data_IF_115101451800
#
_entry.id   IF_115101451800
#
_cell.length_a   1.000
_cell.length_b   1.000
_cell.length_c   1.000
_cell.angle_alpha   90.00
_cell.angle_beta   90.00
_cell.angle_gamma   90.00
#
_symmetry.space_group_name_H-M   'P 1'
#
loop_
_entity.id
_entity.type
_entity.pdbx_description
1 polymer ?
#
# COMPACT_ATOMS: atom_id res chain seq x y z
N UNK A 1 28.84 7.87 64.80
CA UNK A 1 27.39 8.43 64.10
C UNK A 1 27.77 8.06 62.74
N UNK A 2 26.42 8.13 61.92
CA UNK A 2 26.26 7.32 60.35
C UNK A 2 24.65 7.85 60.71
N UNK A 3 24.46 8.32 60.06
CA UNK A 3 22.42 8.53 59.43
C UNK A 3 22.63 7.43 58.29
N UNK A 4 20.94 6.84 58.56
CA UNK A 4 20.75 6.50 57.32
C UNK A 4 20.09 7.10 56.06
N UNK A 5 20.73 7.47 55.02
CA UNK A 5 19.88 7.91 54.13
C UNK A 5 18.63 7.38 53.64
N UNK A 6 17.69 8.46 53.74
CA UNK A 6 15.80 8.30 53.16
C UNK A 6 16.10 8.13 51.33
N UNK A 7 15.56 6.69 51.03
CA UNK A 7 15.31 6.70 49.94
C UNK A 7 13.86 7.34 49.24
N UNK A 8 13.98 8.30 48.42
CA UNK A 8 12.75 8.96 47.91
C UNK A 8 12.10 7.37 46.51
N UNK A 9 11.56 6.64 46.66
CA UNK A 9 10.85 5.77 45.68
C UNK A 9 10.22 6.64 45.00
N UNK A 10 10.79 7.09 43.66
CA UNK A 10 10.03 7.22 42.59
C UNK A 10 9.08 6.11 42.01
N UNK A 11 7.26 7.20 42.23
CA UNK A 11 6.05 6.31 41.73
C UNK A 11 6.34 5.69 40.21
N UNK A 12 5.65 4.86 39.63
CA UNK A 12 6.21 4.45 38.25
C UNK A 12 5.23 5.20 37.01
N UNK A 13 5.69 5.70 36.25
CA UNK A 13 5.18 6.74 35.06
C UNK A 13 4.61 6.05 34.19
N UNK A 14 3.49 4.92 34.60
CA UNK A 14 2.90 4.47 33.84
C UNK A 14 1.14 5.06 33.05
N UNK A 15 1.06 5.93 33.85
CA UNK A 15 -0.60 6.93 33.73
C UNK A 15 -0.41 8.18 32.90
N UNK A 16 0.59 8.29 32.22
CA UNK A 16 0.63 9.78 31.56
C UNK A 16 0.62 9.39 30.04
N UNK A 17 1.54 8.34 29.44
CA UNK A 17 1.24 7.62 28.28
C UNK A 17 0.08 7.42 27.86
N UNK A 18 -1.07 6.82 28.74
CA UNK A 18 -1.88 6.04 28.55
C UNK A 18 -3.17 7.59 28.08
N UNK A 19 -2.84 8.59 29.07
CA UNK A 19 -3.97 9.99 28.92
C UNK A 19 -3.70 10.81 27.83
N UNK A 20 -2.20 11.00 27.39
CA UNK A 20 -1.73 11.10 26.41
C UNK A 20 -2.09 10.81 25.00
N UNK A 21 -2.02 9.20 24.75
CA UNK A 21 -2.50 8.52 23.62
C UNK A 21 -3.97 8.73 23.82
N UNK A 22 -5.11 8.38 24.84
CA UNK A 22 -6.48 8.91 24.52
C UNK A 22 -6.62 9.88 24.22
N UNK A 23 -5.93 11.19 24.62
CA UNK A 23 -6.03 12.47 24.06
C UNK A 23 -5.97 12.52 22.59
N UNK A 24 -4.70 12.28 22.12
CA UNK A 24 -4.40 12.41 20.64
C UNK A 24 -5.26 11.13 19.54
N UNK A 25 -5.83 10.20 20.62
CA UNK A 25 -7.18 9.53 19.84
C UNK A 25 -8.17 10.41 19.44
N UNK A 26 -8.69 10.61 20.63
CA UNK A 26 -9.57 11.68 20.52
C UNK A 26 -9.44 12.63 19.37
N UNK A 27 -8.67 13.23 19.41
CA UNK A 27 -8.24 14.75 18.40
C UNK A 27 -8.02 14.01 17.49
N UNK A 28 -8.12 12.90 16.87
CA UNK A 28 -8.24 12.30 15.66
C UNK A 28 -9.30 12.08 15.36
N UNK A 29 -9.98 11.50 16.07
CA UNK A 29 -11.71 10.95 15.77
C UNK A 29 -12.67 12.31 15.55
N UNK A 30 -12.21 13.08 16.43
CA UNK A 30 -12.92 14.92 15.95
C UNK A 30 -12.67 15.37 15.33
N UNK A 31 -11.29 15.13 14.41
CA UNK A 31 -10.48 15.72 13.14
C UNK A 31 -11.68 14.47 11.70
N UNK A 32 -11.58 14.23 12.15
CA UNK A 32 -12.23 12.56 11.02
C UNK A 32 -13.51 13.24 10.85
N UNK A 33 -14.18 13.00 12.30
CA UNK A 33 -15.50 13.64 12.36
C UNK A 33 -16.00 14.70 11.22
N UNK A 34 -15.40 16.46 11.91
CA UNK A 34 -15.20 17.34 11.06
C UNK A 34 -14.93 16.85 9.80
N UNK A 35 -14.02 16.00 8.97
CA UNK A 35 -13.69 16.25 7.52
C UNK A 35 -14.92 15.45 7.08
N UNK A 36 -15.47 14.28 7.59
CA UNK A 36 -17.19 13.68 7.28
C UNK A 36 -18.05 14.72 7.10
N UNK A 37 -17.79 15.39 8.09
CA UNK A 37 -19.07 16.43 8.37
C UNK A 37 -19.04 17.70 6.72
N UNK A 38 -17.62 17.68 6.73
CA UNK A 38 -17.68 18.48 4.98
C UNK A 38 -17.94 17.98 4.04
N UNK A 39 -17.73 16.79 3.67
CA UNK A 39 -17.71 15.69 3.01
C UNK A 39 -19.44 15.79 2.99
N UNK A 40 -20.30 15.53 3.60
CA UNK A 40 -21.74 15.63 3.82
C UNK A 40 -21.72 16.78 3.37
N UNK A 41 -21.89 17.82 3.96
CA UNK A 41 -22.03 19.58 3.45
C UNK A 41 -22.06 19.84 1.84
N UNK A 42 -20.64 19.10 1.45
CA UNK A 42 -20.48 19.44 -0.22
C UNK A 42 -21.32 18.67 -1.20
N UNK A 43 -21.63 17.19 -0.49
CA UNK A 43 -23.03 16.57 -1.15
C UNK A 43 -23.70 16.86 -1.11
N UNK A 44 -24.33 17.44 0.07
CA UNK A 44 -25.89 18.15 0.04
C UNK A 44 -25.61 19.91 -1.13
N UNK A 45 -24.80 20.27 -0.92
CA UNK A 45 -24.23 21.20 -2.07
C UNK A 45 -24.69 21.39 -3.29
N UNK A 46 -24.28 20.28 -3.62
CA UNK A 46 -24.13 19.44 -4.67
C UNK A 46 -25.09 18.89 -5.50
N UNK A 47 -26.01 18.49 -4.50
CA UNK A 47 -27.58 17.74 -4.45
C UNK A 47 -28.29 19.38 -4.66
N UNK A 48 -28.75 20.44 -3.78
CA UNK A 48 -29.48 21.37 -3.95
C UNK A 48 -29.28 22.11 -5.16
N UNK A 49 -27.60 22.17 -5.68
CA UNK A 49 -27.70 22.99 -7.24
C UNK A 49 -27.63 22.31 -8.12
N UNK A 50 -28.27 20.82 -8.08
CA UNK A 50 -28.52 19.92 -9.02
C UNK A 50 -29.60 20.30 -9.44
N UNK A 51 -31.28 20.24 -7.92
CA UNK A 51 -32.16 20.53 -7.73
C UNK A 51 -32.45 22.03 -8.50
N UNK A 52 -31.70 22.77 -8.36
CA UNK A 52 -32.11 24.20 -9.02
C UNK A 52 -31.46 24.49 -10.70
N UNK A 53 -30.80 23.60 -10.74
CA UNK A 53 -30.74 23.21 -12.88
C UNK A 53 -31.35 22.60 -13.39
N UNK A 54 -31.89 21.61 -12.47
CA UNK A 54 -33.13 21.29 -13.34
C UNK A 54 -34.52 22.07 -13.04
N UNK A 55 -34.58 23.09 -12.11
CA UNK A 55 -35.39 23.92 -12.09
C UNK A 55 -35.59 24.75 -13.18
N UNK A 56 -34.58 26.03 -13.29
CA UNK A 56 -34.08 26.52 -14.41
C UNK A 56 -34.29 25.83 -15.97
N UNK A 57 -33.82 24.61 -16.48
CA UNK A 57 -33.68 23.53 -17.55
C UNK A 57 -35.93 23.83 -17.73
N UNK A 58 -36.37 23.37 -16.86
CA UNK A 58 -38.01 23.44 -16.49
C UNK A 58 -38.43 24.97 -17.17
N UNK A 59 -38.02 25.64 -16.04
CA UNK A 59 -39.02 27.66 -16.23
C UNK A 59 -38.37 27.30 -18.00
N UNK A 60 -36.93 27.05 -18.76
CA UNK A 60 -36.97 27.36 -19.90
C UNK A 60 -37.47 26.77 -21.00
N UNK A 61 -37.99 25.49 -20.64
CA UNK A 61 -38.78 24.47 -21.45
C UNK A 61 -40.29 25.24 -21.30
N UNK A 62 -40.91 25.95 -19.97
CA UNK A 62 -42.13 26.66 -20.12
C UNK A 62 -41.76 27.80 -21.03
N UNK A 63 -41.11 28.32 -20.70
CA UNK A 63 -40.83 29.80 -21.59
C UNK A 63 -41.02 29.65 -23.32
N UNK A 64 -40.33 29.13 -23.66
CA UNK A 64 -39.77 28.33 -25.34
C UNK A 64 -41.35 27.80 -25.79
N UNK A 65 -42.45 26.85 -24.80
CA UNK A 65 -43.31 26.67 -25.38
C UNK A 65 -45.10 28.12 -25.50
N UNK A 66 -44.45 29.02 -24.37
CA UNK A 66 -45.31 30.46 -24.62
C UNK A 66 -44.68 30.73 -25.46
N UNK A 67 -43.49 31.39 -25.94
CA UNK A 67 -43.23 32.33 -27.18
C UNK A 67 -43.07 31.75 -28.20
N UNK A 68 -43.68 29.82 -28.21
CA UNK A 68 -43.86 29.82 -29.82
C UNK A 68 -45.20 29.46 -29.62
N UNK A 69 -46.27 29.54 -28.92
CA UNK A 69 -47.65 30.00 -28.43
C UNK A 69 -48.30 30.73 -29.42
N UNK A 70 -47.19 32.33 -28.48
CA UNK A 70 -47.58 33.56 -29.18
C UNK A 70 -46.89 33.99 -30.44
N UNK A 71 -45.78 33.66 -31.10
CA UNK A 71 -45.69 33.29 -32.38
C UNK A 71 -46.39 32.47 -33.13
N UNK A 72 -46.97 31.75 -33.00
CA UNK A 72 -48.22 31.18 -33.78
C UNK A 72 -49.49 32.47 -33.73
N UNK A 73 -49.51 32.69 -32.43
CA UNK A 73 -50.53 34.24 -32.38
C UNK A 73 -50.52 35.16 -33.63
N UNK A 74 -49.23 35.87 -33.90
CA UNK A 74 -48.73 36.63 -34.48
C UNK A 74 -48.85 36.28 -35.93
N UNK A 75 -48.51 35.34 -36.36
CA UNK A 75 -48.17 34.87 -37.50
C UNK A 75 -49.36 34.43 -38.15
N UNK A 76 -50.58 33.97 -37.25
CA UNK A 76 -52.17 33.75 -37.80
C UNK A 76 -53.19 34.65 -38.78
N UNK A 77 -52.50 36.27 -38.71
CA UNK A 77 -52.98 37.29 -39.78
C UNK A 77 -52.82 37.10 -40.76
N UNK A 78 -51.79 36.32 -41.72
CA UNK A 78 -52.01 36.30 -43.43
C UNK A 78 -52.06 35.25 -43.97
N UNK A 79 -52.60 33.92 -43.61
CA UNK A 79 -52.94 33.37 -44.48
C UNK A 79 -54.54 32.55 -44.51
N UNK A 80 -54.89 32.94 -45.79
CA UNK A 80 -56.35 33.14 -45.65
C UNK A 80 -56.51 32.34 -46.94
N UNK A 81 -56.68 30.96 -46.45
CA UNK A 81 -56.90 29.96 -48.17
C UNK A 81 -55.57 29.16 -47.98
N UNK A 82 -55.62 27.53 -47.85
CA UNK A 82 -55.39 26.71 -48.52
C UNK A 82 -55.53 25.38 -47.47
N UNK A 83 -57.00 24.46 -48.55
CA UNK A 83 -57.50 23.19 -47.62
C UNK A 83 -56.87 22.40 -48.76
N UNK A 84 -55.43 21.52 -48.19
CA UNK A 84 -56.00 19.92 -48.63
C UNK A 84 -55.68 18.93 -47.14
N UNK A 85 -56.07 18.12 -47.06
CA UNK A 85 -55.77 17.10 -45.65
C UNK A 85 -55.35 15.72 -45.88
N UNK A 86 -54.68 14.94 -44.99
CA UNK A 86 -54.85 13.61 -45.02
C UNK A 86 -53.18 12.89 -46.02
N UNK A 87 -52.37 11.86 -44.91
CA UNK A 87 -52.87 10.79 -44.29
C UNK A 87 -51.93 10.26 -43.65
N UNK A 88 -51.75 9.36 -42.82
CA UNK A 88 -51.28 8.41 -42.17
C UNK A 88 -49.46 8.06 -41.74
N UNK A 89 -49.11 7.74 -41.14
CA UNK A 89 -49.19 6.41 -40.23
C UNK A 89 -48.28 5.47 -40.50
N UNK A 90 -47.62 4.76 -39.61
CA UNK A 90 -46.67 3.31 -39.30
C UNK A 90 -45.08 3.25 -40.09
N UNK A 91 -44.19 3.46 -39.30
CA UNK A 91 -43.29 2.03 -38.85
C UNK A 91 -42.07 1.71 -39.52
N UNK A 92 -41.09 1.64 -38.10
CA UNK A 92 -39.61 0.69 -38.08
C UNK A 92 -39.90 0.00 -39.22
N UNK A 93 -38.35 -0.34 -39.59
CA UNK A 93 -37.68 -2.10 -39.43
C UNK A 93 -36.43 -1.95 -38.97
N UNK A 94 -35.57 -2.62 -38.22
CA UNK A 94 -34.49 -2.75 -37.81
C UNK A 94 -33.54 -4.23 -39.09
N UNK A 95 -32.93 -4.07 -39.24
CA UNK A 95 -31.60 -5.10 -39.01
C UNK A 95 -30.35 -4.64 -39.80
N UNK A 96 -29.76 -5.84 -38.85
CA UNK A 96 -28.14 -5.45 -38.91
C UNK A 96 -27.13 -5.55 -40.80
N UNK A 97 -25.85 -4.96 -40.71
CA UNK A 97 -24.75 -6.24 -40.90
C UNK A 97 -23.41 -5.17 -41.83
N UNK A 98 -22.31 -5.22 -41.42
CA UNK A 98 -21.37 -5.03 -41.66
C UNK A 98 -20.19 -3.97 -41.49
N UNK A 99 -19.34 -4.61 -41.08
CA UNK A 99 -18.21 -3.81 -40.49
C UNK A 99 -17.44 -2.95 -42.17
N UNK A 100 -17.28 -1.78 -41.47
CA UNK A 100 -16.04 -1.35 -42.10
C UNK A 100 -14.96 -0.36 -41.87
N UNK A 101 -14.27 -0.29 -41.19
CA UNK A 101 -12.48 0.62 -41.05
C UNK A 101 -12.95 2.09 -41.49
N UNK A 102 -12.49 3.01 -40.37
CA UNK A 102 -12.68 4.33 -40.85
C UNK A 102 -11.53 4.60 -40.13
N UNK A 103 -10.61 4.99 -41.33
CA UNK A 103 -9.70 5.77 -41.49
C UNK A 103 -9.70 7.26 -41.10
N UNK A 104 -8.45 7.72 -40.21
CA UNK A 104 -8.40 9.31 -39.27
C UNK A 104 -9.01 10.66 -40.24
N UNK A 105 -9.50 11.90 -39.84
CA UNK A 105 -8.04 12.94 -39.84
C UNK A 105 -8.05 13.36 -38.62
N UNK A 106 -7.07 13.84 -38.51
CA UNK A 106 -6.32 14.82 -37.36
C UNK A 106 -7.00 16.52 -37.45
N UNK A 107 -7.00 16.79 -36.15
CA UNK A 107 -7.04 18.31 -36.22
C UNK A 107 -6.48 19.00 -35.20
N UNK A 108 -5.36 19.55 -35.11
CA UNK A 108 -4.66 20.27 -34.18
C UNK A 108 -5.36 21.57 -34.52
N UNK A 109 -5.27 22.70 -33.77
CA UNK A 109 -5.55 23.74 -34.00
C UNK A 109 -5.30 24.53 -33.07
N UNK A 110 -3.45 25.29 -33.45
CA UNK A 110 -3.29 26.54 -32.19
C UNK A 110 -3.87 27.47 -33.11
N UNK A 111 -4.05 28.38 -32.10
CA UNK A 111 -4.39 30.05 -32.48
C UNK A 111 -3.57 30.58 -32.64
N UNK A 112 -3.04 31.49 -34.11
CA UNK A 112 -2.32 32.67 -34.03
C UNK A 112 -3.34 33.77 -33.87
N UNK A 113 -2.13 34.62 -32.93
CA UNK A 113 -2.61 36.27 -32.32
C UNK A 113 -2.84 36.97 -33.75
N UNK A 114 -4.19 37.43 -33.54
CA UNK A 114 -4.16 39.04 -34.15
C UNK A 114 -3.67 39.84 -33.79
N UNK A 115 -2.80 40.55 -34.84
CA UNK A 115 -2.01 41.63 -34.64
C UNK A 115 -2.93 43.18 -35.48
N UNK A 116 -3.12 44.15 -34.77
CA UNK A 116 -3.85 45.29 -35.22
C UNK A 116 -2.84 45.86 -36.29
N UNK A 117 -3.49 46.24 -37.43
CA UNK A 117 -3.22 47.02 -38.82
C UNK A 117 -4.06 46.24 -39.93
N UNK A 118 -5.37 46.99 -40.16
CA UNK A 118 -6.03 47.23 -40.73
C UNK A 118 -7.03 48.32 -41.28
N UNK A 119 -6.48 49.59 -40.91
CA UNK A 119 -7.46 50.83 -41.38
C UNK A 119 -6.88 51.32 -43.33
N UNK A 120 -7.44 50.55 -44.48
CA UNK A 120 -6.98 51.14 -45.41
C UNK A 120 -7.98 51.15 -46.33
N UNK A 121 -8.61 52.30 -46.87
CA UNK A 121 -9.08 52.88 -47.97
C UNK A 121 -10.58 52.26 -48.45
N UNK A 122 -11.59 53.17 -47.90
CA UNK A 122 -12.73 52.84 -49.05
C UNK A 122 -12.99 54.24 -49.24
N UNK A 123 -13.46 55.15 -50.92
CA UNK A 123 -14.42 55.93 -50.86
C UNK A 123 -13.64 57.10 -51.44
N UNK A 124 -13.21 57.34 -52.63
CA UNK A 124 -12.45 58.71 -53.42
C UNK A 124 -13.98 59.37 -53.90
N UNK A 125 -13.63 60.84 -53.70
CA UNK A 125 -13.99 61.94 -54.64
C UNK A 125 -15.66 61.71 -55.33
N UNK A 126 -16.70 62.55 -55.59
CA UNK A 126 -17.12 63.38 -56.27
C UNK A 126 -17.28 64.74 -55.99
N UNK A 127 -17.23 65.90 -57.20
CA UNK A 127 -16.85 67.13 -57.14
C UNK A 127 -18.39 67.77 -57.81
N UNK A 128 -18.16 68.69 -57.34
CA UNK A 128 -19.17 70.50 -57.94
C UNK A 128 -20.57 70.34 -58.13
N UNK A 129 -21.06 71.37 -57.41
CA UNK A 129 -22.13 72.32 -57.95
C UNK A 129 -23.13 71.86 -59.36
N UNK A 130 -24.17 72.42 -58.83
CA UNK A 130 -24.96 73.45 -59.13
C UNK A 130 -26.40 72.99 -59.88
N UNK A 131 -26.89 73.96 -59.25
CA UNK A 131 -28.56 74.57 -59.24
C UNK A 131 -30.07 73.75 -59.51
N UNK A 132 -30.83 73.80 -58.62
CA UNK A 132 -31.90 73.87 -59.36
C UNK A 132 -33.24 72.87 -59.17
N UNK A 133 -34.00 72.19 -58.67
CA UNK A 133 -35.22 71.51 -58.51
C UNK A 133 -35.88 71.74 -57.47
N UNK A 134 -36.96 72.17 -56.75
CA UNK A 134 -37.28 72.13 -55.52
C UNK A 134 -38.86 70.90 -55.59
N UNK A 135 -38.53 70.12 -56.98
CA UNK A 135 -39.44 68.89 -57.26
C UNK A 135 -39.41 67.32 -57.05
N UNK A 136 -37.92 67.47 -57.30
CA UNK A 136 -37.28 66.02 -56.88
C UNK A 136 -36.86 65.49 -55.13
N UNK A 137 -36.77 66.03 -54.63
CA UNK A 137 -36.55 65.89 -52.77
C UNK A 137 -37.44 65.18 -52.43
N UNK A 138 -38.72 65.29 -52.60
CA UNK A 138 -39.80 63.78 -52.22
C UNK A 138 -39.50 62.47 -52.31
N UNK A 139 -39.83 62.07 -53.58
CA UNK A 139 -39.46 61.06 -53.53
C UNK A 139 -37.98 60.05 -53.65
N UNK A 140 -37.49 60.85 -53.46
CA UNK A 140 -35.65 60.14 -53.03
C UNK A 140 -35.64 60.29 -51.44
N UNK A 141 -36.30 61.59 -51.06
CA UNK A 141 -36.57 61.15 -49.14
C UNK A 141 -37.66 60.12 -48.80
N UNK A 142 -38.43 59.86 -49.61
CA UNK A 142 -39.43 58.55 -49.25
C UNK A 142 -38.53 57.56 -49.78
N UNK A 143 -37.77 56.96 -50.60
CA UNK A 143 -37.11 56.09 -50.90
C UNK A 143 -35.87 55.95 -49.69
N UNK A 144 -34.68 56.97 -49.16
CA UNK A 144 -34.12 56.90 -48.27
C UNK A 144 -34.77 56.69 -46.93
N UNK A 145 -36.65 57.29 -46.50
CA UNK A 145 -36.61 56.82 -45.34
C UNK A 145 -37.54 55.02 -45.22
N UNK A 146 -37.65 54.49 -46.64
CA UNK A 146 -37.63 53.06 -46.98
C UNK A 146 -36.57 52.54 -46.13
N UNK A 147 -35.12 52.90 -46.82
CA UNK A 147 -34.12 52.07 -46.41
C UNK A 147 -33.42 52.16 -45.22
N UNK A 148 -33.85 53.04 -44.43
CA UNK A 148 -33.80 53.28 -43.21
C UNK A 148 -34.08 52.65 -42.28
N UNK A 149 -35.90 52.32 -42.44
CA UNK A 149 -36.72 51.27 -41.85
C UNK A 149 -36.01 50.45 -41.85
N UNK A 150 -35.56 49.53 -43.50
CA UNK A 150 -35.59 48.22 -43.59
C UNK A 150 -34.12 48.32 -42.65
N UNK A 151 -32.96 48.81 -42.51
CA UNK A 151 -32.22 49.50 -41.81
C UNK A 151 -32.31 49.22 -40.65
N UNK A 152 -33.28 49.84 -40.11
CA UNK A 152 -33.31 49.39 -38.29
C UNK A 152 -34.07 48.47 -38.39
N UNK A 153 -34.99 48.24 -38.78
CA UNK A 153 -35.04 46.33 -39.26
C UNK A 153 -33.96 45.20 -38.87
N UNK A 154 -33.21 45.34 -39.71
CA UNK A 154 -32.39 44.98 -40.29
C UNK A 154 -31.45 44.38 -38.66
N UNK A 155 -31.44 45.65 -38.21
CA UNK A 155 -30.28 45.80 -37.10
C UNK A 155 -31.57 45.36 -35.78
N UNK A 156 -32.72 45.43 -35.75
CA UNK A 156 -33.41 44.91 -34.31
C UNK A 156 -33.33 43.38 -34.74
N UNK A 157 -33.31 42.89 -35.83
CA UNK A 157 -33.55 41.52 -35.71
C UNK A 157 -31.55 40.97 -36.09
N UNK A 158 -30.70 41.47 -36.01
CA UNK A 158 -29.22 41.31 -35.39
C UNK A 158 -29.09 41.31 -34.15
N UNK A 159 -30.19 42.32 -33.08
CA UNK A 159 -29.83 42.51 -31.63
C UNK A 159 -30.83 41.31 -31.18
N UNK A 160 -32.04 40.67 -31.81
CA UNK A 160 -32.71 39.84 -31.24
C UNK A 160 -31.96 38.65 -31.21
N UNK A 161 -31.25 38.30 -31.95
CA UNK A 161 -30.58 37.14 -32.27
C UNK A 161 -29.57 37.05 -31.83
N UNK A 162 -28.41 38.61 -31.65
CA UNK A 162 -27.23 38.62 -30.60
C UNK A 162 -28.01 38.35 -28.94
N UNK A 163 -29.11 38.70 -28.61
CA UNK A 163 -29.96 38.29 -27.61
C UNK A 163 -30.12 37.35 -26.95
N UNK A 164 -30.55 36.65 -27.99
CA UNK A 164 -30.89 34.84 -27.94
C UNK A 164 -29.53 33.94 -27.43
N UNK A 165 -28.44 34.22 -28.46
CA UNK A 165 -27.60 33.89 -28.18
C UNK A 165 -26.39 34.12 -27.10
N UNK A 166 -26.84 35.33 -26.37
CA UNK A 166 -26.16 35.71 -25.35
C UNK A 166 -26.87 34.90 -23.86
N UNK A 167 -28.32 34.63 -24.17
CA UNK A 167 -28.57 34.16 -23.02
C UNK A 167 -28.49 32.59 -23.21
N UNK A 168 -28.00 32.15 -25.04
CA UNK A 168 -27.87 30.45 -24.42
C UNK A 168 -26.39 30.18 -23.89
N UNK A 169 -25.19 31.44 -24.31
CA UNK A 169 -24.20 31.48 -23.56
C UNK A 169 -23.79 31.49 -22.46
N UNK A 170 -25.09 32.22 -21.56
CA UNK A 170 -24.97 32.45 -19.79
C UNK A 170 -25.47 31.22 -19.47
N UNK A 171 -26.48 30.12 -20.13
CA UNK A 171 -26.40 29.06 -19.36
C UNK A 171 -25.28 28.03 -19.70
N UNK A 172 -24.70 27.94 -20.96
CA UNK A 172 -23.14 27.53 -20.70
C UNK A 172 -22.18 27.37 -20.28
N UNK A 173 -22.28 29.37 -19.66
CA UNK A 173 -21.75 29.72 -18.80
C UNK A 173 -21.82 28.85 -17.39
N UNK A 174 -23.31 29.31 -16.86
CA UNK A 174 -23.28 28.32 -15.51
C UNK A 174 -23.52 26.76 -15.38
N UNK A 175 -23.95 26.04 -16.64
CA UNK A 175 -23.60 24.79 -16.88
C UNK A 175 -22.02 24.27 -16.56
N UNK A 176 -20.89 24.82 -17.19
CA UNK A 176 -19.40 24.64 -17.25
C UNK A 176 -18.87 25.28 -15.87
N UNK A 177 -19.30 25.85 -15.40
CA UNK A 177 -19.03 26.71 -13.78
C UNK A 177 -19.36 25.40 -12.93
N UNK A 178 -20.39 24.80 -13.00
CA UNK A 178 -21.62 23.67 -12.03
C UNK A 178 -20.57 22.56 -12.47
N UNK A 179 -20.31 22.37 -13.49
CA UNK A 179 -18.86 20.85 -14.07
C UNK A 179 -17.80 21.30 -13.16
N UNK A 180 -17.34 22.44 -13.21
CA UNK A 180 -15.98 22.68 -12.87
C UNK A 180 -15.73 22.45 -11.37
N UNK A 181 -17.02 22.89 -10.62
CA UNK A 181 -17.35 23.07 -9.34
C UNK A 181 -17.14 21.35 -8.76
N UNK A 182 -18.16 20.44 -9.73
CA UNK A 182 -17.93 19.37 -9.33
C UNK A 182 -16.87 18.63 -9.21
N UNK A 183 -16.31 18.85 -10.33
CA UNK A 183 -14.76 18.61 -10.30
C UNK A 183 -13.93 18.88 -9.36
N UNK A 184 -14.03 20.14 -8.81
CA UNK A 184 -13.06 20.07 -7.79
C UNK A 184 -13.31 19.70 -6.54
N UNK A 185 -14.53 19.61 -6.41
CA UNK A 185 -15.05 18.45 -5.29
C UNK A 185 -14.32 17.22 -5.23
N UNK A 186 -14.62 16.42 -6.38
CA UNK A 186 -13.83 14.89 -6.89
C UNK A 186 -12.51 15.15 -7.01
N UNK A 187 -11.53 16.14 -7.04
CA UNK A 187 -10.28 16.50 -6.92
C UNK A 187 -10.08 16.35 -5.31
N UNK A 188 -10.86 17.37 -4.38
CA UNK A 188 -10.58 17.36 -3.19
C UNK A 188 -10.79 15.84 -2.11
N UNK A 189 -12.25 15.37 -3.14
CA UNK A 189 -12.31 14.22 -1.94
C UNK A 189 -10.79 12.89 -2.57
N UNK A 190 -10.71 13.02 -3.59
CA UNK A 190 -9.08 12.08 -3.84
C UNK A 190 -8.10 12.16 -3.58
N UNK A 191 -7.89 13.62 -3.14
CA UNK A 191 -6.42 14.06 -2.25
C UNK A 191 -7.07 13.90 -0.86
N UNK A 192 -7.92 14.08 -0.49
CA UNK A 192 -8.07 12.74 1.29
C UNK A 192 -7.97 11.44 1.27
N UNK A 193 -8.69 10.75 0.21
CA UNK A 193 -8.10 9.34 0.27
C UNK A 193 -6.93 9.21 -0.50
N UNK A 194 -5.96 9.65 -0.84
CA UNK A 194 -4.77 9.46 -1.14
C UNK A 194 -3.69 9.89 0.26
N UNK A 195 -4.30 10.93 0.96
CA UNK A 195 -3.85 10.87 1.92
C UNK A 195 -4.40 10.30 3.46
N UNK A 196 -5.14 9.38 3.32
CA UNK A 196 -5.69 8.77 4.00
C UNK A 196 -4.83 6.85 3.87
N UNK A 197 -4.69 6.71 2.58
CA UNK A 197 -3.90 5.55 2.34
C UNK A 197 -2.52 5.83 2.37
N UNK A 198 -2.09 6.74 2.68
CA UNK A 198 -0.74 7.19 3.12
C UNK A 198 -0.18 6.99 4.19
N UNK A 199 -1.13 7.57 5.03
CA UNK A 199 -1.28 7.19 6.44
C UNK A 199 -1.21 5.70 6.90
N UNK A 200 -2.10 5.23 6.12
CA UNK A 200 -2.65 3.36 6.13
C UNK A 200 -1.15 3.17 6.03
N UNK A 201 -0.52 3.37 4.96
CA UNK A 201 0.27 2.30 4.41
C UNK A 201 1.84 2.71 5.54
N UNK A 202 1.98 3.83 6.01
CA UNK A 202 2.62 4.28 7.52
C UNK A 202 2.95 3.70 8.44
N UNK A 203 1.51 3.66 8.60
CA UNK A 203 0.99 2.69 10.09
C UNK A 203 1.12 1.41 9.63
N UNK A 204 0.80 0.76 8.60
CA UNK A 204 1.66 -0.94 8.35
C UNK A 204 2.67 -1.31 8.48
N UNK A 205 3.91 0.07 7.65
CA UNK A 205 4.99 0.27 7.79
C UNK A 205 5.74 -0.42 9.01
N UNK A 206 4.80 0.92 9.76
CA UNK A 206 5.55 0.42 11.33
C UNK A 206 4.92 -0.81 12.00
N UNK A 207 4.11 -1.51 11.98
CA UNK A 207 3.91 -2.53 12.39
C UNK A 207 4.95 -3.73 12.07
N UNK A 208 4.89 -3.62 10.44
CA UNK A 208 5.99 -4.81 10.00
C UNK A 208 7.31 -4.46 10.85
N UNK A 209 7.62 -3.71 11.13
CA UNK A 209 9.26 -3.14 11.56
C UNK A 209 9.11 -3.75 12.93
N UNK A 210 7.90 -3.74 13.56
CA UNK A 210 7.96 -4.04 15.04
C UNK A 210 7.70 -5.43 15.41
N UNK A 211 7.03 -6.23 14.11
CA UNK A 211 6.50 -7.76 13.83
C UNK A 211 8.40 -8.32 13.89
N UNK A 212 9.11 -7.53 12.51
CA UNK A 212 10.58 -8.17 12.38
C UNK A 212 11.55 -7.74 13.78
N UNK A 213 11.07 -6.86 14.33
CA UNK A 213 11.94 -7.17 15.77
C UNK A 213 11.64 -8.20 16.45
N UNK A 214 10.29 -8.13 16.61
CA UNK A 214 9.55 -9.58 17.60
C UNK A 214 10.61 -10.86 16.98
N UNK A 215 9.90 -10.94 15.86
CA UNK A 215 11.04 -12.24 15.09
C UNK A 215 12.28 -12.42 15.42
N UNK A 216 13.10 -11.25 14.99
CA UNK A 216 14.44 -11.52 15.28
C UNK A 216 14.59 -12.03 16.66
N UNK A 217 14.25 -11.19 17.92
CA UNK A 217 14.16 -11.50 19.21
C UNK A 217 14.03 -12.80 19.60
N UNK A 218 12.95 -13.92 18.86
CA UNK A 218 12.10 -14.97 18.85
C UNK A 218 13.20 -16.14 18.30
N UNK A 219 14.02 -15.56 17.01
CA UNK A 219 14.89 -16.11 16.44
C UNK A 219 16.37 -16.33 17.16
N UNK A 220 16.58 -15.41 17.80
CA UNK A 220 17.61 -15.19 19.29
C UNK A 220 17.53 -16.27 20.09
N UNK A 221 16.44 -16.41 21.19
CA UNK A 221 15.73 -16.99 21.58
C UNK A 221 15.89 -18.31 21.41
N UNK A 222 15.40 -18.93 20.37
CA UNK A 222 15.52 -20.03 19.59
C UNK A 222 16.95 -20.96 19.37
N UNK A 223 17.58 -20.04 19.04
CA UNK A 223 19.22 -20.60 18.95
C UNK A 223 19.71 -20.58 20.18
N UNK A 224 19.71 -19.76 21.01
CA UNK A 224 20.30 -19.85 22.50
C UNK A 224 19.45 -21.58 23.15
N UNK A 225 18.53 -21.92 23.01
CA UNK A 225 17.30 -23.16 23.56
C UNK A 225 18.37 -24.47 22.56
N UNK A 226 18.83 -24.03 21.28
CA UNK A 226 19.28 -24.91 20.42
C UNK A 226 20.56 -25.17 20.85
N UNK A 227 21.47 -24.54 21.14
CA UNK A 227 22.59 -24.71 21.58
C UNK A 227 22.70 -25.43 22.99
N UNK A 228 21.85 -25.05 24.09
CA UNK A 228 21.87 -25.86 25.27
C UNK A 228 21.41 -27.10 24.70
N UNK A 229 20.74 -27.00 23.86
CA UNK A 229 20.70 -28.93 23.35
C UNK A 229 21.71 -29.53 22.66
N UNK A 230 22.11 -29.01 22.18
CA UNK A 230 23.62 -29.42 21.54
C UNK A 230 24.47 -29.52 22.84
N UNK A 231 24.84 -28.80 23.14
CA UNK A 231 25.98 -28.74 25.09
C UNK A 231 25.40 -29.89 25.79
N UNK A 232 23.86 -30.44 25.80
CA UNK A 232 23.80 -31.41 26.76
C UNK A 232 23.94 -32.47 25.90
N UNK A 233 23.81 -32.54 24.35
CA UNK A 233 23.72 -33.94 23.60
C UNK A 233 25.29 -34.52 23.98
N UNK A 234 25.99 -33.31 23.41
CA UNK A 234 27.52 -33.04 24.01
C UNK A 234 27.82 -34.06 24.74
N UNK A 235 27.76 -33.93 26.06
CA UNK A 235 27.83 -33.84 27.29
C UNK A 235 27.11 -35.53 28.00
N UNK A 236 26.33 -35.90 27.25
CA UNK A 236 25.75 -37.75 27.22
C UNK A 236 26.65 -37.65 25.96
N UNK A 237 27.34 -37.97 25.18
CA UNK A 237 28.18 -38.61 24.44
C UNK A 237 29.25 -38.49 24.39
N UNK A 238 30.11 -37.67 25.40
CA UNK A 238 30.91 -37.17 25.89
C UNK A 238 31.30 -38.65 26.91
N UNK A 239 30.17 -38.47 28.29
CA UNK A 239 30.14 -39.44 29.15
C UNK A 239 29.54 -40.84 29.05
N UNK A 240 29.81 -41.14 27.50
CA UNK A 240 28.75 -42.76 27.33
C UNK A 240 27.58 -42.66 27.98
N UNK A 241 27.02 -41.92 27.94
CA UNK A 241 25.25 -42.07 28.84
C UNK A 241 24.53 -42.56 27.88
N UNK A 242 23.66 -43.34 28.33
CA UNK A 242 22.58 -44.05 27.59
C UNK A 242 20.92 -43.55 28.32
N UNK A 243 20.47 -42.56 27.45
CA UNK A 243 19.31 -42.46 27.81
C UNK A 243 18.46 -44.11 27.82
N UNK A 244 17.48 -44.13 28.83
CA UNK A 244 16.51 -45.04 28.90
C UNK A 244 15.30 -44.61 28.99
N UNK A 245 13.98 -44.55 28.39
CA UNK A 245 12.88 -45.01 28.52
C UNK A 245 12.60 -45.56 29.40
N UNK A 246 11.10 -45.22 30.62
CA UNK A 246 10.80 -45.74 31.21
C UNK A 246 9.50 -46.12 30.50
N UNK A 247 9.35 -47.39 30.44
CA UNK A 247 8.40 -47.47 29.50
C UNK A 247 7.09 -48.41 31.08
N UNK A 248 5.72 -47.30 30.64
CA UNK A 248 4.39 -47.81 31.21
C UNK A 248 3.60 -48.61 30.40
N UNK A 249 2.74 -49.71 30.72
CA UNK A 249 1.89 -50.13 29.67
C UNK A 249 0.45 -49.18 29.50
N UNK A 250 0.24 -49.42 27.97
CA UNK A 250 -0.68 -48.67 27.65
C UNK A 250 -1.55 -49.12 28.33
N UNK A 251 -2.14 -47.51 28.49
CA UNK A 251 -3.73 -47.02 28.92
C UNK A 251 -4.60 -47.37 30.53
N UNK A 252 -4.54 -45.88 30.90
CA UNK A 252 -5.74 -45.69 31.21
C UNK A 252 -5.01 -43.78 31.67
N UNK A 253 -5.94 -43.30 31.26
CA UNK A 253 -6.28 -41.74 31.26
C UNK A 253 -6.67 -41.31 32.29
N UNK A 254 -5.46 -41.38 34.17
CA UNK A 254 -5.96 -40.88 35.09
C UNK A 254 -5.35 -39.43 35.35
N UNK A 255 -5.77 -38.09 35.60
CA UNK A 255 -5.16 -37.38 36.14
C UNK A 255 -4.50 -36.92 37.41
N UNK A 256 -3.03 -37.33 37.53
CA UNK A 256 -2.64 -37.11 38.52
C UNK A 256 -0.84 -37.65 38.43
N UNK A 257 -0.75 -36.32 37.07
CA UNK A 257 1.15 -36.45 36.52
C UNK A 257 2.22 -37.06 37.14
N UNK A 258 2.77 -38.89 37.56
CA UNK A 258 3.80 -39.03 37.69
C UNK A 258 4.68 -38.38 36.37
N UNK A 259 6.10 -37.42 37.43
CA UNK A 259 6.60 -36.90 36.22
C UNK A 259 7.22 -37.92 35.41
N UNK A 260 6.61 -38.44 34.20
CA UNK A 260 8.11 -39.04 33.17
C UNK A 260 9.40 -39.51 33.30
N UNK A 261 9.95 -39.94 33.84
CA UNK A 261 11.08 -40.09 34.51
C UNK A 261 12.28 -40.69 32.85
N UNK A 262 12.76 -39.34 32.33
CA UNK A 262 13.64 -39.89 31.30
C UNK A 262 14.97 -40.51 32.42
N UNK A 263 15.20 -41.86 32.01
CA UNK A 263 16.89 -41.74 33.14
C UNK A 263 17.88 -41.89 32.59
N UNK A 264 18.78 -41.39 32.53
CA UNK A 264 20.22 -40.83 32.37
C UNK A 264 21.46 -42.08 33.10
N UNK A 265 21.77 -42.94 32.06
CA UNK A 265 22.85 -44.17 33.17
C UNK A 265 23.76 -44.36 32.26
N UNK A 266 24.99 -44.40 32.63
CA UNK A 266 26.20 -45.15 31.73
C UNK A 266 26.12 -46.09 30.97
N UNK A 267 26.37 -46.98 29.72
CA UNK A 267 26.47 -47.56 28.91
C UNK A 267 26.48 -48.83 29.63
N UNK A 268 27.45 -49.11 31.10
CA UNK A 268 27.87 -50.59 31.71
C UNK A 268 26.56 -50.77 32.38
N UNK A 269 25.46 -49.56 32.84
CA UNK A 269 24.73 -49.52 34.17
C UNK A 269 23.61 -50.14 33.32
N UNK A 270 23.65 -49.66 32.02
CA UNK A 270 22.39 -50.11 30.96
C UNK A 270 22.43 -51.42 30.98
N UNK A 271 23.24 -51.78 30.23
CA UNK A 271 23.70 -53.31 30.20
C UNK A 271 23.43 -54.16 30.92
N UNK A 272 23.57 -54.39 32.34
CA UNK A 272 23.49 -54.47 33.90
C UNK A 272 22.38 -54.65 34.06
N UNK A 273 21.46 -53.37 33.92
CA UNK A 273 19.58 -53.47 34.18
C UNK A 273 19.06 -53.97 32.99
N UNK A 274 19.52 -54.09 31.92
CA UNK A 274 18.85 -55.15 30.77
C UNK A 274 19.34 -56.10 31.10
N UNK A 275 19.84 -56.98 31.85
CA UNK A 275 20.18 -58.43 32.48
C UNK A 275 19.00 -58.69 32.92
N UNK A 276 18.82 -57.75 34.13
CA UNK A 276 17.28 -57.59 35.11
C UNK A 276 16.55 -57.55 34.75
N UNK A 277 16.19 -57.51 33.47
CA UNK A 277 14.63 -58.02 32.66
C UNK A 277 13.71 -56.45 32.64
N UNK A 278 12.35 -56.70 32.23
CA UNK A 278 11.67 -55.55 31.92
C UNK A 278 11.33 -55.07 33.61
N UNK A 279 10.70 -53.88 33.61
CA UNK A 279 10.30 -53.32 34.80
C UNK A 279 10.92 -51.56 35.20
N UNK A 280 9.95 -50.95 36.11
CA UNK A 280 10.87 -49.49 36.28
C UNK A 280 12.29 -49.67 36.71
N UNK A 281 12.76 -48.63 36.94
CA UNK A 281 14.29 -49.18 37.42
C UNK A 281 14.74 -49.15 38.89
N UNK A 282 13.36 -48.97 39.54
CA UNK A 282 13.77 -49.41 41.13
C UNK A 282 13.22 -50.81 40.99
N UNK A 283 12.61 -51.12 40.16
CA UNK A 283 12.29 -52.79 40.33
C UNK A 283 13.56 -53.82 39.49
N UNK A 284 14.09 -53.12 38.48
CA UNK A 284 14.72 -53.75 37.97
C UNK A 284 16.16 -53.70 38.95
N UNK A 285 16.48 -52.52 39.57
CA UNK A 285 17.92 -52.65 40.88
C UNK A 285 17.61 -53.50 42.10
N UNK A 286 16.08 -53.56 42.59
CA UNK A 286 15.81 -54.75 43.46
C UNK A 286 15.99 -55.85 42.91
N UNK A 287 15.83 -56.54 41.53
CA UNK A 287 15.95 -57.42 41.50
C UNK A 287 17.94 -58.43 41.17
N UNK A 288 18.52 -57.24 41.11
CA UNK A 288 19.98 -56.94 40.93
C UNK A 288 20.50 -56.92 42.23
N UNK A 289 19.80 -56.54 43.45
CA UNK A 289 19.91 -56.80 44.61
C UNK A 289 19.96 -57.91 45.40
N UNK A 290 18.31 -58.76 45.47
CA UNK A 290 18.47 -60.04 45.45
C UNK A 290 19.11 -61.29 45.08
N UNK A 291 19.22 -60.86 43.64
CA UNK A 291 20.63 -62.21 42.94
C UNK A 291 22.10 -61.89 44.04
N UNK A 292 22.81 -60.56 43.90
CA UNK A 292 23.39 -60.82 44.97
C UNK A 292 23.45 -61.20 45.98
N UNK A 293 22.71 -61.07 46.95
CA UNK A 293 22.24 -61.44 48.54
C UNK A 293 22.33 -62.90 48.35
N UNK A 294 21.47 -63.43 47.15
CA UNK A 294 21.70 -65.20 47.01
C UNK A 294 23.33 -65.83 46.56
N UNK A 295 24.15 -64.88 45.56
CA UNK A 295 25.59 -65.43 45.36
C UNK A 295 26.61 -65.21 46.23
N UNK A 296 26.11 -64.12 47.43
CA UNK A 296 26.94 -63.73 48.37
C UNK A 296 26.67 -65.27 49.78
N UNK A 297 25.57 -65.81 49.55
CA UNK A 297 25.08 -66.95 50.11
C UNK A 297 25.42 -67.91 49.80
N UNK A 298 26.17 -68.43 48.22
CA UNK A 298 26.49 -69.14 47.78
C UNK A 298 28.03 -69.17 48.47
N UNK A 299 28.53 -67.59 48.05
CA UNK A 299 30.52 -68.01 48.55
C UNK A 299 30.51 -68.26 50.09
N UNK A 300 29.38 -68.25 50.96
CA UNK A 300 29.28 -68.23 52.05
C UNK A 300 29.65 -69.73 52.10
N UNK A 301 28.74 -70.50 51.80
CA UNK A 301 28.62 -72.15 51.58
C UNK A 301 29.87 -72.42 51.06
N UNK A 302 30.34 -72.06 49.74
CA UNK A 302 31.54 -72.61 49.38
C UNK A 302 32.73 -72.78 50.01
N UNK A 303 32.46 -71.27 50.55
CA UNK A 303 33.96 -71.05 51.58
C UNK A 303 33.77 -71.82 52.67
N UNK A 304 32.84 -72.05 53.20
CA UNK A 304 32.74 -73.23 54.37
C UNK A 304 33.43 -74.15 53.97
N UNK A 305 32.74 -75.34 52.44
CA UNK A 305 33.25 -76.31 51.95
C UNK A 305 34.39 -76.43 51.25
N UNK A 306 35.52 -75.26 50.88
CA UNK A 306 36.78 -75.22 50.74
C UNK A 306 37.72 -74.61 52.69
N UNK A 307 37.05 -74.39 53.59
CA UNK A 307 37.88 -74.63 54.59
C UNK A 307 37.76 -76.15 55.24
N UNK A 308 36.64 -76.82 55.01
CA UNK A 308 36.31 -77.85 55.58
C UNK A 308 37.70 -79.15 54.44
N UNK A 309 37.67 -78.61 53.12
CA UNK A 309 38.53 -78.99 52.28
C UNK A 309 40.36 -79.36 52.60
N UNK A 310 40.21 -77.70 53.19
CA UNK A 310 41.34 -77.12 53.27
C UNK A 310 42.04 -77.47 54.54
N UNK A 311 41.14 -77.97 55.95
CA UNK A 311 41.39 -78.77 56.80
C UNK A 311 41.83 -80.80 56.47
N UNK A 312 40.55 -81.19 55.48
CA UNK A 312 41.39 -82.21 55.07
C UNK A 312 43.26 -82.43 54.57
N UNK A 313 42.92 -81.47 53.68
CA UNK A 313 44.22 -81.48 52.73
C UNK A 313 45.31 -80.78 53.66
N UNK A 314 45.33 -80.10 54.72
CA UNK A 314 47.20 -80.01 55.54
C UNK A 314 47.20 -81.34 55.98
N UNK A 315 47.04 -82.70 55.41
CA UNK A 315 46.92 -83.74 56.12
C UNK A 315 47.75 -84.42 54.60
N UNK A 316 47.97 -83.85 53.58
CA UNK A 316 48.22 -84.51 52.26
C UNK A 316 49.46 -83.03 51.29
N UNK A 317 50.43 -83.43 51.95
CA UNK A 317 51.59 -82.56 51.27
C UNK A 317 51.44 -81.69 49.98
N UNK A 318 51.89 -80.88 50.14
CA UNK A 318 53.56 -80.36 49.80
C UNK A 318 53.87 -81.18 48.50
N UNK A 319 54.09 -80.23 47.26
CA UNK A 319 54.92 -80.84 46.33
C UNK A 319 54.07 -80.43 44.73
N UNK A 320 54.77 -79.06 44.55
CA UNK A 320 55.49 -78.88 43.14
C UNK A 320 54.41 -78.52 42.14
N UNK A 321 54.36 -76.80 41.77
CA UNK A 321 55.06 -75.80 40.25
C UNK A 321 54.20 -76.47 39.38
N UNK A 322 53.17 -75.34 38.66
CA UNK A 322 53.77 -73.96 37.25
C UNK A 322 54.04 -74.71 36.40
N UNK A 323 54.06 -74.25 34.91
CA UNK A 323 53.67 -74.38 33.59
C UNK A 323 52.73 -73.70 32.86
N UNK A 324 53.47 -72.66 32.20
CA UNK A 324 53.11 -71.56 31.17
C UNK A 324 51.93 -71.66 30.02
N UNK A 325 51.22 -70.72 29.65
CA UNK A 325 50.34 -71.27 28.25
C UNK A 325 50.36 -69.65 27.14
N UNK A 326 50.97 -69.55 26.13
CA UNK A 326 51.16 -68.99 24.87
C UNK A 326 50.50 -67.91 24.77
N UNK A 327 50.98 -67.05 24.33
CA UNK A 327 50.88 -65.78 23.58
C UNK A 327 50.93 -65.61 21.86
N UNK A 328 49.69 -65.60 21.26
CA UNK A 328 49.88 -65.97 19.60
C UNK A 328 48.75 -65.14 19.49
N UNK A 329 48.06 -63.71 20.09
CA UNK A 329 47.27 -62.94 19.63
C UNK A 329 47.34 -61.67 19.38
N UNK A 330 48.54 -60.80 19.64
CA UNK A 330 49.18 -59.32 19.02
C UNK A 330 48.95 -58.90 17.83
N UNK A 331 49.27 -59.86 16.80
CA UNK A 331 49.15 -59.62 15.61
C UNK A 331 48.41 -59.45 14.55
N UNK A 332 47.09 -60.67 14.70
CA UNK A 332 45.74 -60.41 14.38
C UNK A 332 45.09 -58.80 15.29
N UNK A 333 45.44 -58.57 16.19
CA UNK A 333 44.77 -57.20 16.78
C UNK A 333 45.39 -56.06 16.17
N UNK A 334 46.75 -55.81 15.76
CA UNK A 334 47.66 -54.93 15.09
C UNK A 334 46.63 -54.73 13.48
N UNK A 335 46.35 -55.71 12.97
CA UNK A 335 45.61 -55.45 11.71
C UNK A 335 44.88 -55.49 11.15
N UNK A 336 43.78 -55.56 12.85
CA UNK A 336 42.20 -54.92 12.42
C UNK A 336 42.31 -53.73 13.10
N UNK A 337 42.80 -53.38 13.99
CA UNK A 337 42.89 -51.83 14.50
C UNK A 337 43.74 -51.16 12.93
N UNK A 338 44.35 -51.50 11.74
CA UNK A 338 45.26 -51.04 10.98
C UNK A 338 44.02 -50.58 10.25
N UNK A 339 43.37 -51.97 9.63
CA UNK A 339 42.13 -51.78 8.95
C UNK A 339 41.19 -51.19 8.91
N UNK A 340 40.81 -50.73 10.70
CA UNK A 340 39.50 -49.78 11.18
C UNK A 340 40.34 -48.24 10.76
N UNK A 341 41.34 -48.21 11.57
CA UNK A 341 42.10 -47.06 11.20
C UNK A 341 41.89 -46.44 9.52
N UNK A 342 42.10 -47.36 8.70
CA UNK A 342 42.58 -47.18 7.01
C UNK A 342 40.71 -47.10 6.93
N UNK A 343 39.76 -47.12 7.37
CA UNK A 343 38.26 -47.31 7.28
C UNK A 343 37.85 -45.78 7.57
N UNK A 344 38.30 -45.31 8.62
CA UNK A 344 37.75 -44.13 9.22
C UNK A 344 38.56 -43.18 8.20
N UNK A 345 39.83 -43.11 7.90
CA UNK A 345 40.79 -42.23 7.27
C UNK A 345 40.17 -42.07 5.73
N UNK A 346 39.49 -42.85 5.29
CA UNK A 346 38.24 -43.26 4.22
C UNK A 346 36.80 -42.43 4.04
N UNK A 347 36.31 -42.71 5.08
CA UNK A 347 35.30 -41.64 5.93
C UNK A 347 35.46 -40.39 6.00
N UNK A 348 36.88 -40.13 6.64
CA UNK A 348 36.99 -38.87 6.55
C UNK A 348 37.60 -38.07 5.10
N UNK A 349 38.31 -38.94 4.20
CA UNK A 349 38.59 -38.22 2.91
C UNK A 349 36.97 -37.75 2.55
N UNK A 350 36.14 -39.00 2.42
CA UNK A 350 34.87 -38.27 1.62
C UNK A 350 33.79 -37.41 2.40
N UNK A 351 33.90 -37.39 3.44
CA UNK A 351 33.36 -36.72 4.54
C UNK A 351 34.34 -34.40 4.02
N UNK A 352 35.32 -34.78 3.95
CA UNK A 352 36.11 -33.40 3.34
C UNK A 352 35.76 -33.64 1.96
N UNK A 353 36.13 -34.22 1.64
CA UNK A 353 35.85 -33.90 -0.27
C UNK A 353 34.12 -33.48 -0.44
N UNK A 354 32.92 -34.12 0.44
CA UNK A 354 31.76 -33.15 0.64
C UNK A 354 31.30 -31.97 0.83
N UNK A 355 32.27 -31.56 1.83
CA UNK A 355 32.04 -30.53 2.52
C UNK A 355 32.93 -29.49 2.03
N UNK A 356 33.97 -29.84 1.02
CA UNK A 356 35.07 -28.98 -0.10
C UNK A 356 34.33 -28.27 -1.59
N UNK A 357 33.06 -29.68 -2.04
CA UNK A 357 32.09 -29.24 -2.88
C UNK A 357 30.75 -28.95 -2.45
N UNK A 358 30.45 -28.67 -1.22
CA UNK A 358 29.60 -27.81 -0.47
C UNK A 358 30.00 -26.70 -0.15
N UNK A 359 31.26 -26.08 0.04
CA UNK A 359 31.89 -24.84 0.11
C UNK A 359 32.02 -24.06 -1.56
N UNK A 360 32.64 -24.83 -2.50
CA UNK A 360 32.91 -24.60 -3.42
C UNK A 360 31.60 -24.04 -4.29
N UNK A 361 30.14 -24.16 -3.65
CA UNK A 361 28.61 -24.23 -4.27
C UNK A 361 28.39 -22.91 -3.34
N UNK A 362 28.58 -23.09 -2.40
CA UNK A 362 28.27 -21.49 -1.35
C UNK A 362 29.23 -20.35 -1.79
N UNK A 363 30.57 -20.23 -2.36
CA UNK A 363 31.20 -19.49 -2.79
C UNK A 363 30.35 -18.85 -4.45
N UNK A 364 30.14 -19.57 -4.73
CA UNK A 364 29.41 -19.16 -6.01
C UNK A 364 28.37 -18.80 -6.05
N UNK A 365 27.15 -19.20 -5.04
CA UNK A 365 26.34 -18.39 -4.70
C UNK A 365 26.45 -17.14 -4.20
N UNK A 366 28.03 -16.77 -3.24
CA UNK A 366 28.05 -15.60 -2.39
C UNK A 366 28.33 -14.76 -3.67
N UNK A 367 29.39 -15.42 -4.57
CA UNK A 367 30.14 -13.94 -5.88
C UNK A 367 28.26 -13.34 -6.00
N UNK A 368 27.74 -14.48 -6.68
CA UNK A 368 26.12 -14.20 -6.84
C UNK A 368 25.41 -12.88 -6.78
N UNK A 369 25.25 -13.18 -5.32
CA UNK A 369 24.48 -12.23 -4.54
C UNK A 369 25.40 -11.26 -4.14
N UNK A 370 26.71 -10.99 -4.35
CA UNK A 370 27.33 -9.81 -3.59
C UNK A 370 26.92 -9.17 -5.40
N UNK A 371 26.89 -9.66 -6.86
CA UNK A 371 26.84 -8.94 -7.93
C UNK A 371 25.29 -8.44 -8.08
N UNK A 372 24.40 -9.16 -7.58
CA UNK A 372 22.98 -8.47 -6.89
C UNK A 372 23.27 -7.21 -6.29
N UNK A 373 23.76 -7.63 -4.93
CA UNK A 373 23.82 -6.05 -4.04
C UNK A 373 24.39 -5.22 -4.42
N UNK A 374 25.86 -5.02 -5.57
CA UNK A 374 25.82 -4.13 -6.30
C UNK A 374 25.58 -3.40 -7.20
N UNK A 375 24.58 -4.39 -8.05
CA UNK A 375 23.55 -3.53 -8.84
C UNK A 375 22.54 -2.73 -8.29
N UNK A 376 22.04 -3.27 -6.99
CA UNK A 376 20.94 -2.82 -6.35
C UNK A 376 21.36 -1.55 -5.82
N UNK A 377 22.47 -1.84 -5.22
CA UNK A 377 23.71 -0.63 -4.79
C UNK A 377 23.27 0.61 -5.83
N UNK A 378 24.00 1.08 -6.89
CA UNK A 378 23.64 1.34 -8.05
C UNK A 378 22.52 2.04 -8.72
N UNK A 379 21.40 0.99 -8.64
CA UNK A 379 19.89 1.40 -8.61
C UNK A 379 19.36 2.65 -7.54
N UNK A 380 19.47 1.98 -6.43
CA UNK A 380 19.41 3.35 -5.18
C UNK A 380 20.08 4.79 -5.51
N UNK A 381 21.11 4.47 -5.38
CA UNK A 381 22.08 5.70 -5.91
C UNK A 381 21.39 6.57 -7.05
N UNK A 382 21.56 5.97 -8.18
CA UNK A 382 20.69 6.38 -9.14
C UNK A 382 19.07 7.11 -8.94
N UNK A 383 18.82 6.31 -7.99
CA UNK A 383 16.93 6.52 -7.70
C UNK A 383 17.08 8.09 -6.72
N UNK A 384 18.31 7.84 -5.95
CA UNK A 384 18.32 9.59 -5.04
C UNK A 384 19.10 10.60 -5.35
N UNK A 385 19.79 10.53 -6.73
CA UNK A 385 20.14 11.89 -7.58
C UNK A 385 18.94 11.67 -8.10
N UNK A 386 17.82 11.27 -8.85
CA UNK A 386 16.53 11.32 -9.73
C UNK A 386 15.92 12.27 -8.19
N UNK A 387 15.52 11.37 -7.39
CA UNK A 387 14.73 12.47 -6.20
C UNK A 387 15.01 13.93 -5.75
N UNK A 388 16.31 13.96 -5.85
CA UNK A 388 17.28 15.24 -5.59
C UNK A 388 16.75 16.13 -6.25
N UNK A 389 16.92 15.75 -8.04
CA UNK A 389 16.39 16.95 -8.90
C UNK A 389 15.03 17.24 -9.08
N UNK A 390 14.25 16.33 -8.97
CA UNK A 390 12.84 16.55 -8.72
C UNK A 390 12.38 17.89 -7.52
N UNK A 391 13.03 17.49 -6.96
CA UNK A 391 13.03 18.09 -5.29
C UNK A 391 13.47 19.68 -6.02
N UNK A 392 14.88 19.86 -6.65
CA UNK A 392 14.97 20.91 -7.31
C UNK A 392 13.91 21.51 -7.85
N UNK A 393 13.53 20.95 -9.37
CA UNK A 393 12.65 21.57 -10.03
C UNK A 393 11.31 21.51 -8.81
N UNK A 394 10.56 21.02 -8.55
CA UNK A 394 9.58 21.25 -7.57
C UNK A 394 9.44 22.67 -6.76
N UNK A 395 10.73 22.90 -6.43
CA UNK A 395 11.32 24.16 -6.04
C UNK A 395 11.23 25.22 -6.99
N UNK A 396 11.59 25.13 -8.28
CA UNK A 396 11.89 25.96 -9.42
C UNK A 396 10.13 26.00 -9.36
N UNK A 397 9.48 25.47 -9.79
CA UNK A 397 7.95 25.39 -10.52
C UNK A 397 7.20 26.16 -9.23
N UNK A 398 7.34 25.88 -7.80
CA UNK A 398 6.80 26.89 -6.84
C UNK A 398 6.80 28.11 -7.05
N UNK A 399 8.27 28.42 -7.10
CA UNK A 399 8.55 29.69 -6.92
C UNK A 399 8.21 30.61 -8.49
N UNK A 400 8.10 29.98 -9.66
CA UNK A 400 7.50 30.45 -11.08
C UNK A 400 5.73 30.21 -10.35
N UNK A 401 5.37 29.52 -9.64
CA UNK A 401 3.82 29.52 -9.86
C UNK A 401 3.28 30.54 -8.81
N UNK A 402 4.58 30.98 -7.57
CA UNK A 402 3.95 32.22 -7.01
C UNK A 402 4.10 33.67 -7.87
N UNK A 403 5.37 34.08 -8.43
CA UNK A 403 6.08 34.67 -9.69
C UNK A 403 4.25 34.91 -10.46
N UNK A 404 3.78 33.77 -11.17
CA UNK A 404 2.70 34.18 -11.41
C UNK A 404 1.67 34.47 -11.07
N UNK A 405 1.27 34.06 -9.67
CA UNK A 405 0.34 34.23 -9.24
C UNK A 405 0.29 35.92 -8.66
N UNK A 406 1.34 36.51 -8.59
CA UNK A 406 2.01 37.95 -7.65
C UNK A 406 1.38 38.88 -9.25
N UNK A 407 2.00 38.55 -10.55
CA UNK A 407 1.59 39.25 -11.58
C UNK A 407 -0.13 39.11 -11.43
N UNK A 408 -0.83 37.93 -11.55
CA UNK A 408 -2.18 37.52 -11.56
C UNK A 408 -3.09 38.94 -10.61
N UNK A 409 -2.60 38.88 -9.62
CA UNK A 409 -2.78 39.98 -8.39
C UNK A 409 -2.90 42.00 -9.12
N UNK A 410 -2.10 41.77 -9.70
CA UNK A 410 -1.35 42.98 -9.70
C UNK A 410 -1.65 42.88 -11.09
N UNK A 411 -2.51 42.26 -12.19
CA UNK A 411 -3.16 42.51 -13.45
C UNK A 411 -4.52 42.24 -13.23
N UNK A 412 -5.13 42.07 -11.76
CA UNK A 412 -6.31 42.34 -11.36
C UNK A 412 -6.64 43.39 -10.55
N UNK A 413 -5.67 44.08 -9.99
CA UNK A 413 -5.71 45.78 -9.73
C UNK A 413 -6.24 46.24 -10.66
N UNK A 414 -5.28 46.65 -11.32
CA UNK A 414 -4.95 46.97 -12.87
C UNK A 414 -6.78 47.25 -13.19
N UNK A 415 -7.06 45.84 -13.77
CA UNK A 415 -8.58 45.73 -14.51
C UNK A 415 -9.28 46.48 -13.45
N UNK A 416 -9.24 46.24 -12.24
CA UNK A 416 -10.26 46.38 -11.46
C UNK A 416 -10.84 48.21 -11.21
N UNK A 417 -9.07 48.88 -11.28
CA UNK A 417 -9.03 50.63 -11.90
C UNK A 417 -9.66 50.75 -12.84
N UNK A 418 -9.38 49.84 -14.21
CA UNK A 418 -9.97 50.17 -15.22
C UNK A 418 -11.12 50.27 -15.46
N UNK A 419 -12.63 48.89 -14.92
CA UNK A 419 -13.76 48.68 -14.66
C UNK A 419 -14.00 50.24 -14.24
N UNK A 420 -13.71 50.48 -12.75
CA UNK A 420 -14.38 51.77 -12.51
C UNK A 420 -13.91 53.04 -12.88
N UNK A 421 -12.90 53.36 -13.80
CA UNK A 421 -12.99 54.35 -14.64
C UNK A 421 -13.82 54.36 -16.15
N UNK A 422 -13.97 53.48 -16.50
CA UNK A 422 -15.10 53.13 -17.51
C UNK A 422 -16.43 53.07 -16.49
N UNK A 423 -16.58 52.77 -16.05
CA UNK A 423 -17.88 53.21 -15.42
C UNK A 423 -18.68 54.56 -14.96
N UNK A 424 -17.70 55.48 -14.18
CA UNK A 424 -17.18 57.42 -14.62
C UNK A 424 -17.64 57.41 -15.73
N UNK A 425 -17.04 56.59 -16.55
CA UNK A 425 -17.29 57.50 -17.89
C UNK A 425 -18.43 57.32 -18.65
N UNK A 426 -19.33 55.99 -18.00
CA UNK A 426 -20.47 55.55 -18.69
C UNK A 426 -21.26 56.18 -17.91
N UNK A 427 -21.54 56.46 -16.90
CA UNK A 427 -22.19 57.50 -15.69
C UNK A 427 -22.00 58.71 -16.25
N UNK A 428 -21.44 59.23 -16.46
CA UNK A 428 -21.01 61.12 -17.12
C UNK A 428 -22.06 60.53 -18.19
N UNK A 429 -21.70 59.72 -19.47
CA UNK A 429 -22.34 60.19 -20.81
C UNK A 429 -23.84 59.78 -20.36
N UNK A 430 -24.68 59.07 -19.53
CA UNK A 430 -25.64 58.56 -19.40
C UNK A 430 -26.89 60.30 -18.65
N UNK A 431 -25.54 60.93 -17.66
CA UNK A 431 -25.75 62.32 -17.28
C UNK A 431 -26.19 63.14 -18.40
N UNK A 432 -24.96 63.30 -19.36
CA UNK A 432 -25.00 64.36 -20.49
C UNK A 432 -26.25 63.64 -21.44
N UNK A 433 -26.82 62.94 -21.65
CA UNK A 433 -27.77 61.85 -22.79
C UNK A 433 -28.95 61.94 -21.92
N UNK A 434 -28.88 62.59 -20.66
CA UNK A 434 -30.32 62.99 -19.73
C UNK A 434 -30.47 64.66 -19.90
N UNK A 435 -30.26 65.30 -20.04
CA UNK A 435 -30.02 66.46 -20.52
C UNK A 435 -30.46 67.39 -21.76
N UNK A 436 -30.29 66.49 -22.72
CA UNK A 436 -30.46 66.21 -24.05
C UNK A 436 -32.18 65.76 -24.22
#
# INVERSE_FOLDING_TARGET
>A
MGTPGSGRKRAPIKDRFSAEDEALSSIAREAEARLAAKRAARAEARDIRMRELERQQKELSDFSDISETAADYFSRSNRRGSIVSDLDDLSIPDLDSVSQESRHPSSRCTTPALSAAALASLGGSSSRRGSGDAGSIIMDAEASIGELKDSLSEVEEKYKKAMVSNAQLDNEKANLIYQVDTLKDVIEEMEEQMSELHRETEEKSKELERQKHTCSVQQHKLEDMKEGIRQRDELIEKHGLVIIPEDMPNGDVSHESPTSGITVVTQEAAQVLESAGDGPLDVRLRKLVDEKDELLSQIRKLKMQLEEERQKHLKIDSVYTEGERMENGTDLHFIEMQRDANRQISEYKFKLSKTEQEMATMEQNVNRLEGQVSRYKSSADNAEKIEDELKAEKRKLQRELRTALDKIEEMEMTNNHLVKRLEKMKANRNALLSQQ
#
